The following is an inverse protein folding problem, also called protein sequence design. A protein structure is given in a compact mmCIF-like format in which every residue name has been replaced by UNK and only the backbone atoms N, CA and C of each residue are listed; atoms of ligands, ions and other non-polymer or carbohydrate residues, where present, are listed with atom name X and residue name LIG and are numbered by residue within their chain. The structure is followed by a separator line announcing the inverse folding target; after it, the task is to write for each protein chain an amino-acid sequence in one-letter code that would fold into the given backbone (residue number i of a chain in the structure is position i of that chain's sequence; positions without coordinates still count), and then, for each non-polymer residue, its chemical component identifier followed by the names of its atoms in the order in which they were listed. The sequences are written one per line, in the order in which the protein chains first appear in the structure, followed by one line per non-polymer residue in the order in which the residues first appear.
data_IF_387694739044
#
_entry.id   IF_387694739044
#
_cell.length_a   1.000
_cell.length_b   1.000
_cell.length_c   1.000
_cell.angle_alpha   90.00
_cell.angle_beta   90.00
_cell.angle_gamma   90.00
#
_symmetry.space_group_name_H-M   'P 1'
#
loop_
_entity.id
_entity.type
_entity.pdbx_description
1 polymer ?
#
# COMPACT_ATOMS: atom_id res chain seq x y z
N UNK A 1 -10.64 -24.59 37.62
CA UNK A 1 -12.14 -23.76 37.89
C UNK A 1 -11.74 -22.42 37.79
N UNK A 2 -11.80 -21.92 37.17
CA UNK A 2 -12.04 -20.31 36.72
C UNK A 2 -12.75 -19.25 37.73
N UNK A 3 -12.78 -18.69 38.71
CA UNK A 3 -13.65 -18.30 39.86
C UNK A 3 -13.71 -16.99 39.43
N UNK A 4 -15.25 -16.73 39.74
CA UNK A 4 -16.22 -15.38 39.15
C UNK A 4 -15.58 -14.06 39.05
N UNK A 5 -14.64 -13.99 40.06
CA UNK A 5 -13.89 -12.97 39.94
C UNK A 5 -12.83 -12.52 39.01
N UNK A 6 -11.85 -13.81 38.64
CA UNK A 6 -11.41 -13.72 37.36
C UNK A 6 -12.16 -13.71 35.79
N UNK A 7 -13.38 -14.26 35.65
CA UNK A 7 -14.57 -13.96 34.37
C UNK A 7 -14.59 -12.48 34.58
N UNK A 8 -14.64 -11.73 36.20
CA UNK A 8 -15.38 -9.99 35.86
C UNK A 8 -14.06 -9.48 35.33
N UNK A 9 -12.81 -9.72 35.87
CA UNK A 9 -11.49 -8.73 36.08
C UNK A 9 -11.29 -8.79 33.93
N UNK A 10 -11.36 -10.28 33.25
CA UNK A 10 -11.42 -10.65 32.32
C UNK A 10 -12.52 -9.58 31.33
N UNK A 11 -13.18 -9.69 31.62
CA UNK A 11 -14.64 -8.98 30.69
C UNK A 11 -14.18 -7.18 31.09
N UNK A 12 -13.65 -6.65 32.08
CA UNK A 12 -13.24 -5.25 32.57
C UNK A 12 -12.20 -5.14 31.50
N UNK A 13 -11.33 -5.59 31.56
CA UNK A 13 -10.31 -5.33 30.35
C UNK A 13 -10.64 -5.78 29.12
N UNK A 14 -11.43 -6.92 28.59
CA UNK A 14 -11.65 -6.70 27.36
C UNK A 14 -12.91 -5.29 27.33
N UNK A 15 -13.45 -4.54 27.96
CA UNK A 15 -14.07 -3.70 28.13
C UNK A 15 -13.01 -2.48 27.64
N UNK A 16 -12.57 -2.61 28.62
CA UNK A 16 -10.70 -1.35 28.19
C UNK A 16 -10.19 -1.82 27.00
N UNK A 17 -10.06 -2.95 26.39
CA UNK A 17 -9.30 -3.03 25.50
C UNK A 17 -10.40 -2.51 24.45
N UNK A 18 -11.25 -3.13 24.31
CA UNK A 18 -12.30 -2.65 22.86
C UNK A 18 -12.21 -1.17 23.07
N UNK A 19 -12.41 -0.35 23.87
CA UNK A 19 -12.46 0.70 24.14
C UNK A 19 -11.23 1.51 23.48
N UNK A 20 -10.19 1.19 24.07
CA UNK A 20 -9.02 1.40 23.31
C UNK A 20 -8.76 1.33 22.12
N UNK A 21 -8.87 0.09 21.52
CA UNK A 21 -8.91 -0.67 20.65
C UNK A 21 -10.29 0.35 19.23
N UNK A 22 -10.91 0.88 19.80
CA UNK A 22 -11.72 1.84 18.96
C UNK A 22 -10.80 3.03 19.16
N UNK A 23 -9.87 3.48 19.74
CA UNK A 23 -9.03 4.65 19.21
C UNK A 23 -7.94 4.78 19.04
N UNK A 24 -7.44 3.46 19.04
CA UNK A 24 -6.18 2.86 18.47
C UNK A 24 -6.74 2.56 16.95
N UNK A 25 -8.04 1.79 16.72
CA UNK A 25 -8.23 1.56 14.85
C UNK A 25 -8.24 2.52 14.49
N UNK A 26 -7.35 2.45 13.27
CA UNK A 26 -6.64 3.39 12.55
C UNK A 26 -8.28 3.89 12.19
N UNK A 27 -8.16 5.42 12.79
CA UNK A 27 -9.90 6.08 11.89
C UNK A 27 -9.70 5.56 10.31
N UNK A 28 -11.04 5.06 9.94
CA UNK A 28 -11.41 5.02 8.65
C UNK A 28 -10.99 6.64 8.22
N UNK A 29 -9.60 6.51 7.53
CA UNK A 29 -9.65 8.03 7.01
C UNK A 29 -10.79 8.85 6.16
N UNK A 30 -11.31 9.68 6.96
CA UNK A 30 -12.60 10.66 6.00
C UNK A 30 -12.18 10.72 4.39
N UNK A 31 -11.58 9.48 4.04
CA UNK A 31 -11.91 9.27 2.50
C UNK A 31 -13.50 9.00 2.33
N UNK A 32 -14.29 9.77 2.44
CA UNK A 32 -15.71 9.22 1.77
C UNK A 32 -15.85 8.59 0.89
N UNK A 33 -16.44 7.72 0.82
CA UNK A 33 -17.62 7.09 -0.30
C UNK A 33 -17.07 7.47 -1.64
N UNK A 34 -16.26 7.47 -2.07
CA UNK A 34 -15.67 7.70 -3.39
C UNK A 34 -14.44 6.74 -3.35
N UNK A 35 -14.43 5.11 -2.91
CA UNK A 35 -13.39 4.62 -3.23
C UNK A 35 -13.10 4.57 -5.08
N UNK A 36 -11.88 4.65 -5.53
CA UNK A 36 -10.97 3.64 -6.17
C UNK A 36 -10.41 4.35 -6.68
N UNK A 37 -10.52 5.62 -7.37
CA UNK A 37 -9.48 5.79 -8.52
C UNK A 37 -8.11 7.14 -8.61
N UNK A 38 -8.64 7.76 -7.75
CA UNK A 38 -7.53 8.96 -6.97
C UNK A 38 -6.42 8.49 -6.61
N UNK A 39 -7.09 7.49 -5.39
CA UNK A 39 -5.67 6.72 -4.19
C UNK A 39 -4.74 5.64 -5.21
N UNK A 40 -5.15 5.20 -6.34
CA UNK A 40 -4.34 4.20 -7.19
C UNK A 40 -3.43 5.47 -8.07
N UNK A 41 -4.33 6.09 -8.58
CA UNK A 41 -3.50 7.58 -9.48
C UNK A 41 -2.52 7.65 -9.05
N UNK A 42 -2.34 8.20 -7.48
CA UNK A 42 -1.38 9.22 -6.89
C UNK A 42 -0.25 7.88 -6.66
N UNK A 43 -0.56 6.87 -6.10
CA UNK A 43 0.37 5.53 -5.60
C UNK A 43 0.87 5.35 -6.55
N UNK A 44 0.31 4.66 -8.04
CA UNK A 44 1.31 5.17 -9.41
C UNK A 44 1.94 5.84 -9.77
N UNK A 45 1.75 7.18 -9.62
CA UNK A 45 2.53 8.43 -9.51
C UNK A 45 3.64 8.22 -8.75
N UNK A 46 3.58 8.31 -7.16
CA UNK A 46 4.60 7.51 -6.27
C UNK A 46 5.46 6.67 -6.92
N UNK A 47 5.11 5.47 -6.99
CA UNK A 47 5.50 4.62 -7.73
C UNK A 47 6.85 4.96 -8.73
N UNK A 48 6.07 6.03 -9.98
CA UNK A 48 7.29 6.26 -10.88
C UNK A 48 8.12 7.20 -10.20
N UNK A 49 7.59 8.01 -9.43
CA UNK A 49 8.53 8.89 -9.04
C UNK A 49 9.45 8.09 -8.11
N UNK A 50 9.77 7.07 -7.85
CA UNK A 50 10.22 6.42 -6.35
C UNK A 50 11.08 6.32 -7.60
N UNK A 51 10.72 5.21 -8.51
CA UNK A 51 11.90 4.92 -9.23
C UNK A 51 12.87 5.49 -10.09
N UNK A 52 11.94 7.10 -10.58
CA UNK A 52 12.87 7.56 -11.08
C UNK A 52 13.68 8.68 -10.64
N UNK A 53 13.98 8.85 -9.34
CA UNK A 53 14.35 9.56 -7.96
C UNK A 53 15.83 8.44 -7.49
N UNK A 54 15.66 6.96 -7.85
CA UNK A 54 16.01 6.01 -7.16
C UNK A 54 17.33 5.55 -8.02
N UNK A 55 17.08 5.62 -9.45
CA UNK A 55 17.82 5.94 -10.54
C UNK A 55 18.95 6.82 -10.89
N UNK A 56 18.25 8.21 -10.86
CA UNK A 56 18.73 9.32 -10.87
C UNK A 56 19.94 9.45 -9.94
N UNK A 57 19.31 9.25 -8.15
CA UNK A 57 19.67 9.22 -7.10
C UNK A 57 21.37 8.13 -6.99
N UNK A 58 21.22 7.34 -7.58
CA UNK A 58 22.05 5.62 -7.58
C UNK A 58 23.13 6.78 -8.53
N UNK A 59 22.63 7.14 -10.08
CA UNK A 59 23.54 7.63 -11.16
C UNK A 59 24.03 8.78 -11.38
N UNK A 60 23.47 9.67 -10.52
CA UNK A 60 24.58 10.49 -9.98
C UNK A 60 25.46 10.35 -9.00
N UNK A 61 25.27 9.90 -8.15
CA UNK A 61 26.24 9.68 -7.22
C UNK A 61 27.37 8.50 -7.49
N UNK A 62 27.21 7.97 -8.73
CA UNK A 62 28.36 7.11 -8.73
C UNK A 62 28.91 7.95 -10.18
N UNK A 63 28.55 8.69 -10.87
CA UNK A 63 29.38 10.07 -11.90
C UNK A 63 29.76 10.57 -10.83
N UNK A 64 29.83 11.42 -9.72
CA UNK A 64 29.71 11.96 -8.74
C UNK A 64 31.13 11.25 -8.29
N UNK A 65 31.02 10.06 -7.72
CA UNK A 65 32.56 9.13 -7.18
C UNK A 65 33.42 8.63 -8.37
N UNK A 66 32.90 8.32 -9.44
CA UNK A 66 33.86 7.73 -10.44
C UNK A 66 34.54 8.88 -11.38
N UNK A 67 34.06 10.32 -11.41
CA UNK A 67 34.35 11.03 -12.25
C UNK A 67 34.13 10.67 -13.14
N UNK A 68 33.23 10.00 -13.50
CA UNK A 68 32.63 9.85 -15.38
C UNK A 68 32.22 11.17 -16.05
N UNK A 69 32.01 11.09 -17.48
CA UNK A 69 30.86 11.63 -17.67
C UNK A 69 29.30 11.20 -17.54
N UNK A 70 28.35 11.75 -17.32
CA UNK A 70 27.19 11.53 -17.01
C UNK A 70 26.40 9.76 -17.71
N UNK A 71 27.03 9.29 -17.89
CA UNK A 71 26.91 7.80 -18.25
C UNK A 71 25.80 6.79 -17.05
N UNK A 72 26.61 6.95 -16.34
CA UNK A 72 25.90 6.28 -15.57
C UNK A 72 24.58 7.01 -14.18
N UNK A 73 24.48 8.46 -14.68
CA UNK A 73 23.03 8.89 -14.65
C UNK A 73 22.08 8.72 -15.66
N UNK A 74 22.86 9.04 -17.31
CA UNK A 74 21.54 7.95 -18.02
C UNK A 74 21.00 6.51 -18.23
N UNK A 75 22.33 5.98 -17.86
CA UNK A 75 21.77 4.58 -17.42
C UNK A 75 21.28 3.94 -16.76
N UNK A 76 21.26 4.65 -14.87
CA UNK A 76 20.56 4.41 -13.81
C UNK A 76 19.12 4.71 -13.91
N UNK A 77 19.00 6.19 -14.90
CA UNK A 77 17.52 6.81 -14.74
C UNK A 77 16.62 6.08 -15.68
N UNK A 78 17.24 5.30 -17.27
CA UNK A 78 16.04 4.85 -17.76
C UNK A 78 16.12 3.18 -16.85
N UNK A 79 16.86 3.01 -16.24
CA UNK A 79 17.14 1.35 -15.41
C UNK A 79 15.98 1.81 -14.48
N UNK A 80 15.90 2.72 -13.45
CA UNK A 80 15.32 3.20 -12.71
C UNK A 80 13.49 3.56 -13.05
N UNK A 81 13.65 3.96 -14.21
CA UNK A 81 12.64 4.16 -14.74
C UNK A 81 11.60 3.26 -15.07
N UNK A 82 12.59 2.34 -16.00
CA UNK A 82 11.99 0.65 -16.48
C UNK A 82 11.42 -0.17 -15.10
N UNK A 83 12.09 0.53 -13.57
CA UNK A 83 11.66 -0.57 -12.63
C UNK A 83 10.35 -0.01 -12.11
N UNK A 84 10.14 1.96 -12.40
CA UNK A 84 9.00 2.24 -12.08
C UNK A 84 8.06 1.68 -12.56
N UNK A 85 8.16 1.85 -13.68
CA UNK A 85 6.91 1.33 -14.92
C UNK A 85 6.27 -0.17 -14.28
N UNK A 86 7.40 -0.84 -14.02
CA UNK A 86 7.36 -2.54 -13.39
C UNK A 86 6.11 -2.35 -12.32
N UNK A 87 6.72 -1.62 -11.53
CA UNK A 87 6.17 -1.43 -9.81
C UNK A 87 4.47 -0.57 -10.24
N UNK A 88 4.57 -0.05 -11.29
CA UNK A 88 3.19 0.41 -11.37
C UNK A 88 2.10 -0.59 -11.71
N UNK A 89 2.37 -0.66 -12.92
CA UNK A 89 1.75 -1.96 -13.40
C UNK A 89 1.69 -2.73 -12.90
N UNK A 90 2.71 -3.83 -12.08
CA UNK A 90 2.24 -4.85 -11.46
C UNK A 90 0.78 -4.07 -10.10
N UNK A 91 1.28 -2.82 -9.80
CA UNK A 91 0.22 -2.46 -8.90
C UNK A 91 -1.28 -2.58 -9.27
N UNK A 92 -1.32 -2.23 -11.04
CA UNK A 92 -2.62 -1.99 -11.48
C UNK A 92 -2.97 -3.55 -11.75
N UNK A 93 -2.62 -4.34 -12.13
CA UNK A 93 -2.86 -5.53 -11.99
C UNK A 93 -3.40 -6.26 -11.12
N UNK A 94 -2.98 -6.38 -9.56
CA UNK A 94 -3.48 -6.51 -8.36
C UNK A 94 -5.01 -5.80 -8.01
N UNK A 95 -4.77 -4.44 -8.35
CA UNK A 95 -6.29 -3.93 -8.34
C UNK A 95 -6.91 -4.63 -8.85
N UNK A 96 -6.89 -4.89 -10.47
CA UNK A 96 -7.46 -5.08 -11.41
C UNK A 96 -8.26 -6.64 -10.76
N UNK A 97 -7.25 -7.55 -10.55
CA UNK A 97 -7.71 -8.77 -10.18
C UNK A 97 -8.28 -8.76 -8.70
N UNK A 98 -8.29 -7.86 -7.54
CA UNK A 98 -9.09 -7.71 -6.56
C UNK A 98 -10.28 -7.43 -6.63
N UNK A 99 -10.29 -6.11 -7.79
CA UNK A 99 -12.08 -6.12 -8.42
C UNK A 99 -12.73 -6.67 -8.73
N UNK A 100 -12.10 -7.82 -9.58
CA UNK A 100 -12.81 -9.12 -10.63
C UNK A 100 -12.90 -10.10 -9.72
N UNK A 101 -12.53 -10.70 -8.58
CA UNK A 101 -12.58 -11.20 -7.36
C UNK A 101 -13.97 -10.90 -6.45
N UNK A 102 -13.72 -9.37 -6.24
CA UNK A 102 -15.28 -9.19 -5.50
C UNK A 102 -16.06 -9.24 -6.01
N UNK A 103 -16.51 -9.20 -7.59
CA UNK A 103 -17.58 -9.24 -7.81
C UNK A 103 -18.21 -10.48 -8.24
N UNK A 104 -17.47 -11.30 -8.31
CA UNK A 104 -17.41 -12.98 -8.62
C UNK A 104 -17.81 -13.15 -7.31
N UNK A 105 -17.55 -13.04 -6.18
CA UNK A 105 -18.05 -12.84 -4.68
C UNK A 105 -19.39 -12.65 -4.67
N UNK A 106 -19.79 -11.50 -5.24
CA UNK A 106 -20.82 -10.61 -4.94
C UNK A 106 -21.67 -11.39 -5.64
N UNK A 107 -21.86 -11.84 -7.04
CA UNK A 107 -22.53 -12.12 -7.53
C UNK A 107 -22.95 -13.87 -7.10
N UNK A 108 -22.28 -14.70 -6.76
CA UNK A 108 -22.20 -15.63 -5.81
C UNK A 108 -23.02 -15.52 -4.66
N UNK A 109 -23.22 -14.89 -3.69
CA UNK A 109 -24.37 -14.46 -2.56
C UNK A 109 -25.17 -14.37 -2.85
N UNK A 110 -25.51 -13.25 -3.95
CA UNK A 110 -26.84 -12.88 -4.20
C UNK A 110 -27.77 -14.16 -5.27
N UNK A 111 -26.92 -14.96 -5.81
CA UNK A 111 -27.27 -16.38 -6.47
C UNK A 111 -27.71 -17.34 -5.47
N UNK A 112 -27.31 -16.66 -3.41
CA UNK A 112 -26.95 -18.13 -2.68
C UNK A 112 -28.60 -17.67 -1.71
N UNK A 113 -28.52 -16.26 -1.90
CA UNK A 113 -30.23 -15.78 -1.15
C UNK A 113 -31.38 -16.00 -2.55
#
# INVERSE_FOLDING_TARGET
MVDDATRARMEELEKKLAARKRRDAPEPSSHGQGYSGGELAYRMVIELVVGLGMGFGIGYGLDVLFGTMPIFLVLFTFLGFAAGINVMLRTAKEVKLGVDAAEAEAASEQKRE
#
